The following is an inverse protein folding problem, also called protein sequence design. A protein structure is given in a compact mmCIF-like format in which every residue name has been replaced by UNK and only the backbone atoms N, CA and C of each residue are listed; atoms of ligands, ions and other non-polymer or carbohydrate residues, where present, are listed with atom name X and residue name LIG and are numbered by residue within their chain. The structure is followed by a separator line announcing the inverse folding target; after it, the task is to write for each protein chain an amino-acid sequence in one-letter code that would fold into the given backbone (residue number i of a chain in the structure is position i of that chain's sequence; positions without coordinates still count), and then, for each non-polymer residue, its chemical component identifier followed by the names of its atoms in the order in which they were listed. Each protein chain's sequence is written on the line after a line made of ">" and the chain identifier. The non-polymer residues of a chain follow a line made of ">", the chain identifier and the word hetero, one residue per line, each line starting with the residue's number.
data_IF_364638931461
#
_entry.id   IF_364638931461
#
_cell.length_a   1.000
_cell.length_b   1.000
_cell.length_c   1.000
_cell.angle_alpha   90.00
_cell.angle_beta   90.00
_cell.angle_gamma   90.00
#
_symmetry.space_group_name_H-M   'P 1'
#
loop_
_entity.id
_entity.type
_entity.pdbx_description
1 polymer ?
#
# COMPACT_ATOMS: atom_id res chain seq x y z
N UNK A 1 2.69 -1.86 -24.09
CA UNK A 1 1.72 -1.83 -23.12
C UNK A 1 1.20 0.19 -22.65
N UNK A 2 -0.04 -0.46 -22.94
CA UNK A 2 -0.59 0.60 -22.41
C UNK A 2 -1.15 0.66 -21.33
N UNK A 3 -0.98 0.87 -20.12
CA UNK A 3 -1.48 1.24 -18.67
C UNK A 3 -2.54 2.57 -18.44
N UNK A 4 -3.58 2.05 -17.96
CA UNK A 4 -4.40 2.80 -17.05
C UNK A 4 -5.06 2.96 -16.44
N UNK A 5 -5.78 3.84 -15.57
CA UNK A 5 -5.82 3.80 -14.19
C UNK A 5 -7.44 3.88 -14.40
N UNK A 6 -8.50 3.25 -13.23
CA UNK A 6 -9.99 3.17 -13.17
C UNK A 6 -10.21 2.55 -12.30
N UNK A 7 -11.25 3.10 -11.83
CA UNK A 7 -12.24 2.43 -10.46
C UNK A 7 -11.82 0.96 -10.46
N UNK A 8 -11.60 0.37 -9.42
CA UNK A 8 -11.93 -1.02 -9.00
C UNK A 8 -12.92 -1.64 -9.08
N UNK A 9 -13.40 -2.71 -9.77
CA UNK A 9 -14.47 -3.69 -9.95
C UNK A 9 -14.57 -4.67 -9.43
N UNK A 10 -15.77 -5.38 -8.73
CA UNK A 10 -16.30 -6.56 -7.84
C UNK A 10 -15.31 -7.45 -8.10
N UNK A 11 -14.99 -8.09 -9.21
CA UNK A 11 -14.26 -8.73 -10.00
C UNK A 11 -12.50 -8.74 -10.05
N UNK A 12 -12.72 -7.64 -9.81
CA UNK A 12 -10.97 -7.69 -9.90
C UNK A 12 -10.34 -7.80 -8.32
N UNK A 13 -11.07 -8.17 -7.44
CA UNK A 13 -10.17 -8.12 -6.07
C UNK A 13 -9.63 -9.42 -5.89
N UNK A 14 -10.02 -10.36 -6.19
CA UNK A 14 -9.04 -11.97 -6.60
C UNK A 14 -8.19 -11.43 -6.97
N UNK A 15 -8.07 -11.17 -7.68
CA UNK A 15 -6.34 -10.79 -8.91
C UNK A 15 -5.85 -9.66 -8.34
N UNK A 16 -6.50 -8.62 -7.33
CA UNK A 16 -5.77 -7.74 -6.58
C UNK A 16 -5.16 -8.31 -5.35
N UNK A 17 -6.04 -9.36 -4.34
CA UNK A 17 -5.43 -9.83 -3.44
C UNK A 17 -4.29 -11.01 -3.77
N UNK A 18 -4.56 -11.58 -4.97
CA UNK A 18 -3.06 -12.56 -5.52
C UNK A 18 -2.02 -12.04 -6.00
N UNK A 19 -2.06 -11.11 -6.28
CA UNK A 19 -0.86 -10.30 -6.56
C UNK A 19 -0.11 -9.55 -5.41
N UNK A 20 -0.97 -8.88 -4.61
CA UNK A 20 -0.59 -8.29 -3.63
C UNK A 20 0.20 -9.55 -2.42
N UNK A 21 -0.36 -10.68 -2.48
CA UNK A 21 0.18 -11.21 -1.82
C UNK A 21 1.89 -11.54 -1.82
N UNK A 22 2.22 -11.76 -3.07
CA UNK A 22 3.36 -11.24 -3.73
C UNK A 22 4.83 -10.57 -3.91
N UNK A 23 3.50 -9.35 -4.15
CA UNK A 23 4.62 -7.62 -3.81
C UNK A 23 4.99 -7.84 -2.50
N UNK A 24 3.88 -8.26 -1.25
CA UNK A 24 4.48 -7.74 0.17
C UNK A 24 5.02 -9.06 0.79
N UNK A 25 5.35 -9.99 -0.04
CA UNK A 25 6.30 -10.95 0.33
C UNK A 25 8.13 -10.55 1.01
N UNK A 26 8.17 -9.96 -0.08
CA UNK A 26 9.88 -9.55 0.37
C UNK A 26 9.44 -8.20 1.53
N UNK A 27 8.66 -7.87 1.86
CA UNK A 27 8.64 -7.41 2.95
C UNK A 27 8.53 -8.21 4.52
N UNK A 28 7.81 -8.84 4.32
CA UNK A 28 7.72 -9.94 5.23
C UNK A 28 9.00 -10.55 5.91
N UNK A 29 9.47 -11.01 4.72
CA UNK A 29 10.89 -11.44 4.51
C UNK A 29 12.25 -10.55 5.79
N UNK A 30 11.70 -9.71 5.20
CA UNK A 30 12.44 -8.32 5.78
C UNK A 30 11.97 -7.97 7.08
N UNK A 31 10.99 -8.46 7.70
CA UNK A 31 10.70 -8.11 8.38
C UNK A 31 11.00 -8.79 9.66
N UNK A 32 10.92 -10.22 8.96
CA UNK A 32 11.27 -11.13 10.07
C UNK A 32 12.79 -11.37 10.19
N UNK A 33 13.67 -10.77 8.96
CA UNK A 33 15.26 -10.54 9.79
C UNK A 33 15.42 -9.62 10.27
N UNK A 34 14.94 -8.73 10.39
CA UNK A 34 14.71 -7.55 11.15
C UNK A 34 14.54 -7.74 12.94
N UNK A 35 13.17 -8.27 12.96
CA UNK A 35 12.96 -8.18 14.45
C UNK A 35 13.28 -10.16 14.94
N UNK A 36 14.09 -11.13 14.45
CA UNK A 36 14.26 -12.27 14.35
C UNK A 36 13.35 -12.99 14.53
N UNK A 37 13.34 -14.57 14.59
CA UNK A 37 12.16 -15.39 14.67
C UNK A 37 11.40 -15.59 15.50
N UNK A 38 11.75 -14.62 16.64
CA UNK A 38 10.43 -15.35 18.22
C UNK A 38 9.89 -14.16 17.84
N UNK A 39 10.11 -12.85 17.98
CA UNK A 39 9.15 -11.94 17.59
C UNK A 39 8.49 -12.39 16.42
N UNK A 40 9.35 -11.97 15.50
CA UNK A 40 8.14 -12.01 14.21
C UNK A 40 7.06 -13.25 14.18
N UNK A 41 7.24 -14.37 15.08
CA UNK A 41 6.32 -15.39 15.07
C UNK A 41 5.16 -15.26 15.59
N UNK A 42 5.34 -14.00 16.56
CA UNK A 42 3.94 -13.66 17.63
C UNK A 42 3.41 -12.44 16.65
N UNK A 43 3.95 -11.49 16.06
CA UNK A 43 3.69 -9.94 15.67
C UNK A 43 2.93 -10.96 13.68
N UNK A 44 3.44 -11.53 13.32
CA UNK A 44 2.91 -12.18 12.24
C UNK A 44 3.16 -13.99 12.19
N UNK A 45 1.96 -14.25 12.95
CA UNK A 45 1.84 -15.72 13.13
C UNK A 45 1.28 -16.61 11.37
N UNK A 46 0.60 -15.55 10.69
CA UNK A 46 -0.06 -16.29 9.81
C UNK A 46 -0.53 -15.03 8.59
N UNK A 47 0.70 -14.53 8.33
CA UNK A 47 0.79 -12.95 7.59
C UNK A 47 0.16 -13.32 6.46
N UNK A 48 -0.50 -14.22 5.99
CA UNK A 48 -0.44 -14.22 4.30
C UNK A 48 -2.16 -14.25 3.98
N UNK A 49 -2.54 -14.89 5.10
CA UNK A 49 -4.04 -15.36 5.60
C UNK A 49 -4.50 -13.73 6.30
N UNK A 50 -3.96 -12.83 6.98
CA UNK A 50 -3.81 -11.57 7.26
C UNK A 50 -4.23 -10.40 6.16
N UNK A 51 -3.26 -10.98 5.55
CA UNK A 51 -2.85 -9.85 4.67
C UNK A 51 -3.72 -9.51 3.44
N UNK A 52 -4.29 -11.15 3.24
CA UNK A 52 -5.00 -11.10 2.19
C UNK A 52 -6.68 -11.01 2.38
N UNK A 53 -7.25 -11.16 4.35
CA UNK A 53 -8.10 -10.19 4.83
C UNK A 53 -7.98 -8.96 4.59
N UNK A 54 -6.92 -8.49 4.57
CA UNK A 54 -6.93 -6.84 4.81
C UNK A 54 -7.07 -6.16 3.70
N UNK A 55 -6.31 -6.89 1.95
CA UNK A 55 -6.85 -5.95 1.26
C UNK A 55 -7.83 -6.57 0.61
N UNK A 56 -8.74 -7.78 1.05
CA UNK A 56 -9.72 -7.92 0.44
C UNK A 56 -10.91 -6.60 2.01
N UNK A 57 -10.79 -6.92 2.61
CA UNK A 57 -11.79 -5.94 3.12
C UNK A 57 -11.46 -4.16 2.83
N UNK A 58 -10.14 -4.10 3.05
CA UNK A 58 -9.97 -2.09 2.34
C UNK A 58 -10.44 -2.34 1.02
N UNK A 59 -10.56 -3.02 -0.09
CA UNK A 59 -11.07 -3.16 -1.19
C UNK A 59 -12.69 -3.11 -1.24
N UNK A 60 -13.07 -3.44 -0.35
CA UNK A 60 -15.05 -3.62 -0.47
C UNK A 60 -15.20 -2.67 1.06
N UNK A 61 -14.49 -1.79 1.65
CA UNK A 61 -14.77 -1.29 2.85
C UNK A 61 -15.75 -0.02 1.87
N UNK A 62 -16.74 0.70 2.58
CA UNK A 62 -17.90 1.82 2.25
C UNK A 62 -16.92 2.88 2.57
N UNK A 63 -16.78 3.79 1.90
CA UNK A 63 -16.01 5.30 2.19
C UNK A 63 -14.34 5.27 1.44
N UNK A 64 -13.70 3.83 1.44
CA UNK A 64 -12.44 3.91 0.86
C UNK A 64 -12.49 4.27 -0.91
N UNK A 65 -11.71 4.98 -1.64
CA UNK A 65 -11.85 4.88 -2.64
C UNK A 65 -10.75 4.22 -3.23
N UNK A 66 -10.95 3.17 -4.35
CA UNK A 66 -9.66 1.97 -4.58
C UNK A 66 -9.51 2.16 -6.19
N UNK A 67 -8.75 1.95 -6.98
CA UNK A 67 -8.26 2.14 -8.69
C UNK A 67 -7.47 0.71 -8.64
N UNK A 68 -7.58 0.99 -9.71
CA UNK A 68 -6.56 -0.44 -10.40
C UNK A 68 -5.91 0.22 -11.21
N UNK A 69 -4.78 0.02 -11.69
CA UNK A 69 -3.60 -0.08 -12.64
C UNK A 69 -3.97 -1.28 -13.36
N UNK A 70 -4.99 -1.03 -15.22
CA UNK A 70 -4.65 -2.12 -15.71
C UNK A 70 -4.11 -2.14 -17.26
N UNK A 71 -3.44 -3.60 -16.92
CA UNK A 71 -2.55 -3.35 -18.70
C UNK A 71 -3.04 -4.62 -19.07
N UNK A 72 -3.79 -4.89 -20.88
CA UNK A 72 -4.04 -5.59 -21.51
C UNK A 72 -5.68 -6.31 -20.91
N UNK A 73 -6.07 -5.52 -20.06
CA UNK A 73 -7.29 -5.68 -19.70
C UNK A 73 -7.64 -6.38 -18.51
N UNK A 74 -6.42 -6.57 -17.43
CA UNK A 74 -6.58 -6.73 -16.08
C UNK A 74 -5.23 -6.15 -15.23
N UNK A 75 -6.28 -5.93 -14.09
CA UNK A 75 -4.69 -5.56 -12.79
C UNK A 75 -3.81 -6.01 -12.50
N UNK A 76 -3.16 -5.12 -13.21
CA UNK A 76 -1.19 -5.31 -12.27
C UNK A 76 -0.81 -4.77 -11.38
N UNK A 77 -1.62 -3.58 -10.59
CA UNK A 77 -1.36 -2.58 -9.69
C UNK A 77 -2.84 -2.06 -9.16
N UNK A 78 -2.58 -1.68 -7.69
CA UNK A 78 -4.04 -1.06 -7.15
C UNK A 78 -3.46 0.15 -6.25
N UNK A 79 -4.02 0.63 -5.72
CA UNK A 79 -3.89 2.12 -4.55
C UNK A 79 -5.37 2.31 -3.76
N UNK A 80 -5.41 2.18 -2.59
CA UNK A 80 -6.57 2.24 -1.79
C UNK A 80 -6.02 3.62 -1.11
N UNK A 81 -7.08 4.92 -0.95
CA UNK A 81 -7.15 6.13 -0.22
C UNK A 81 -8.30 5.90 0.60
N UNK A 82 -7.72 6.48 1.77
CA UNK A 82 -8.69 6.48 3.20
C UNK A 82 -8.53 7.83 3.31
N UNK A 83 -9.62 8.95 3.64
CA UNK A 83 -9.94 10.07 4.31
C UNK A 83 -10.03 10.20 5.77
N UNK A 84 -9.40 10.70 6.26
CA UNK A 84 -9.39 10.63 7.76
C UNK A 84 -9.23 11.98 8.47
N UNK A 85 -9.48 12.24 9.60
CA UNK A 85 -9.10 13.88 10.68
C UNK A 85 -7.27 13.74 10.95
N UNK A 86 -7.00 14.70 10.60
CA UNK A 86 -5.43 14.43 12.13
C UNK A 86 -5.63 15.06 13.07
N UNK A 87 -6.57 16.54 12.74
CA UNK A 87 -6.66 17.55 13.85
C UNK A 87 -8.20 17.93 13.52
N UNK A 88 -8.79 18.76 14.81
CA UNK A 88 -10.10 19.10 14.50
C UNK A 88 -9.97 20.07 13.52
N UNK A 89 -9.25 20.73 12.25
CA UNK A 89 -9.06 21.72 11.33
C UNK A 89 -9.01 21.05 10.16
N UNK A 90 -8.20 19.60 10.03
CA UNK A 90 -7.03 18.92 9.14
C UNK A 90 -7.52 17.66 9.18
N UNK A 91 -7.54 17.51 7.39
CA UNK A 91 -8.26 16.48 6.89
C UNK A 91 -6.60 15.64 5.90
N UNK A 92 -6.98 14.29 6.20
CA UNK A 92 -5.83 13.76 5.19
C UNK A 92 -6.55 12.80 4.65
N UNK A 93 -5.60 12.61 3.01
CA UNK A 93 -5.59 11.59 2.72
C UNK A 93 -4.95 10.48 2.29
N UNK A 94 -5.24 9.59 3.26
CA UNK A 94 -4.02 8.37 3.26
C UNK A 94 -3.94 7.63 2.14
N UNK A 95 -2.83 7.43 1.52
CA UNK A 95 -2.69 6.67 0.56
C UNK A 95 -2.04 5.21 1.14
N UNK A 96 -3.74 4.18 1.90
CA UNK A 96 -3.33 3.71 2.81
C UNK A 96 -2.89 1.91 2.58
N UNK A 97 -3.34 1.61 1.36
CA UNK A 97 -2.47 0.64 0.35
C UNK A 97 -2.03 1.21 -0.94
N UNK A 98 -0.91 0.28 -1.43
CA UNK A 98 -0.36 0.21 -3.16
C UNK A 98 0.35 -1.27 -3.33
N UNK A 99 -0.08 -1.25 -4.38
CA UNK A 99 1.26 -2.44 -4.40
C UNK A 99 1.14 -2.29 -6.48
N UNK A 100 1.96 -3.37 -6.90
CA UNK A 100 2.42 -3.80 -8.28
C UNK A 100 2.85 -5.19 -8.22
N UNK A 101 1.80 -5.79 -9.15
CA UNK A 101 2.05 -7.25 -9.51
C UNK A 101 3.93 -7.08 -9.86
N UNK A 102 4.88 -7.84 -9.18
CA UNK A 102 5.64 -7.99 -9.26
C UNK A 102 6.33 -8.27 -10.88
N UNK A 103 5.95 -8.91 -11.53
CA UNK A 103 5.84 -9.41 -12.94
C UNK A 103 6.07 -8.00 -13.83
N UNK A 104 5.17 -6.78 -13.04
CA UNK A 104 5.26 -5.51 -13.70
C UNK A 104 6.14 -4.26 -13.03
N UNK A 105 6.65 -4.32 -12.39
CA UNK A 105 7.09 -3.89 -11.33
C UNK A 105 8.17 -3.15 -11.60
N UNK A 106 9.01 -1.50 -11.67
CA UNK A 106 9.86 -1.05 -12.46
C UNK A 106 9.32 -0.90 -14.11
N UNK A 107 8.18 -0.59 -14.39
CA UNK A 107 8.13 0.04 -15.71
C UNK A 107 6.98 1.29 -14.87
N UNK A 108 7.15 2.50 -13.82
CA UNK A 108 6.43 3.49 -13.80
C UNK A 108 4.98 3.29 -13.50
N UNK A 109 5.14 2.26 -12.64
CA UNK A 109 3.19 1.91 -12.55
C UNK A 109 3.02 2.56 -11.01
N UNK A 110 3.72 2.09 -9.93
CA UNK A 110 3.70 2.55 -8.99
C UNK A 110 3.49 4.04 -8.62
N UNK A 111 4.58 4.71 -9.49
CA UNK A 111 4.82 5.96 -9.69
C UNK A 111 3.25 6.62 -10.22
N UNK A 112 2.57 6.06 -11.53
CA UNK A 112 1.23 6.52 -12.03
C UNK A 112 0.50 6.15 -10.58
N UNK A 113 0.09 5.36 -10.38
CA UNK A 113 -0.68 5.08 -9.09
C UNK A 113 -0.78 6.15 -8.03
N UNK A 114 0.62 6.61 -7.72
CA UNK A 114 1.00 8.16 -6.66
C UNK A 114 0.39 9.04 -7.16
N UNK A 115 0.68 8.82 -8.09
CA UNK A 115 0.13 10.67 -8.59
C UNK A 115 -1.00 10.70 -8.86
N UNK A 116 -1.81 10.00 -9.46
CA UNK A 116 -3.52 9.65 -9.92
C UNK A 116 -3.96 9.55 -8.20
N UNK A 117 -3.63 8.93 -7.17
CA UNK A 117 -4.54 9.48 -5.74
C UNK A 117 -3.88 10.49 -5.35
N UNK A 118 -3.00 11.10 -5.60
CA UNK A 118 -2.92 12.35 -5.02
C UNK A 118 -3.55 13.72 -5.77
N UNK A 119 -3.82 13.35 -7.31
CA UNK A 119 -4.48 14.41 -8.05
C UNK A 119 -6.31 14.11 -7.43
N UNK A 120 -6.49 12.72 -7.15
CA UNK A 120 -7.78 12.71 -6.36
C UNK A 120 -8.22 13.44 -4.99
N UNK A 121 -7.24 13.09 -4.21
CA UNK A 121 -7.22 13.89 -3.20
C UNK A 121 -7.12 15.26 -3.35
N UNK A 122 -6.63 15.74 -4.15
CA UNK A 122 -6.78 17.37 -4.43
C UNK A 122 -7.91 17.83 -4.95
N UNK A 123 -8.47 16.98 -5.54
CA UNK A 123 -9.69 17.10 -6.45
C UNK A 123 -10.29 17.55 -5.65
N UNK A 124 -10.69 16.41 -4.46
CA UNK A 124 -11.44 16.83 -3.43
C UNK A 124 -11.13 17.68 -2.27
N UNK A 125 -10.05 19.08 -2.48
CA UNK A 125 -10.18 19.47 -1.26
C UNK A 125 -9.60 19.56 -0.49
N UNK A 126 -8.32 18.35 0.00
CA UNK A 126 -8.60 17.84 0.84
C UNK A 126 -6.81 18.21 0.96
N UNK A 127 -6.34 18.89 2.07
CA UNK A 127 -5.19 19.86 2.13
C UNK A 127 -3.86 18.91 2.23
N UNK A 128 -3.79 17.81 2.45
CA UNK A 128 -2.98 16.91 2.92
C UNK A 128 -3.15 15.42 2.37
N UNK A 129 -1.92 15.04 1.24
CA UNK A 129 -2.30 13.21 1.25
C UNK A 129 -0.42 13.08 2.08
N UNK A 130 -1.06 11.97 2.70
CA UNK A 130 -0.06 11.07 3.63
C UNK A 130 0.26 9.50 3.08
N UNK A 131 1.29 8.95 3.58
CA UNK A 131 1.28 7.29 2.92
C UNK A 131 2.16 7.04 4.15
N UNK A 132 2.25 5.84 4.53
CA UNK A 132 2.67 5.12 5.92
C UNK A 132 3.67 4.12 4.90
N UNK A 133 5.27 4.06 5.90
CA UNK A 133 5.88 2.65 4.98
C UNK A 133 6.71 2.56 6.09
N UNK A 134 7.55 1.51 6.32
CA UNK A 134 8.44 0.35 6.81
C UNK A 134 9.96 0.99 6.73
N UNK A 135 10.37 1.32 7.87
CA UNK A 135 12.06 1.71 7.66
C UNK A 135 12.79 0.63 7.34
N UNK A 136 12.56 -0.71 7.49
CA UNK A 136 13.36 -1.55 7.26
C UNK A 136 13.68 -1.83 5.31
N UNK A 137 14.59 -2.80 5.55
CA UNK A 137 15.29 -2.67 4.38
C UNK A 137 14.00 -3.30 2.98
N UNK A 138 12.80 -4.04 3.24
CA UNK A 138 12.53 -4.47 2.43
C UNK A 138 11.06 -3.34 2.00
N UNK A 139 11.22 -2.32 2.49
CA UNK A 139 10.41 -1.00 2.35
C UNK A 139 11.55 0.00 1.09
N UNK A 140 12.73 -0.17 1.06
CA UNK A 140 13.39 0.81 0.52
C UNK A 140 12.66 1.16 -0.82
N UNK A 141 12.59 0.26 -1.10
CA UNK A 141 11.77 0.85 -2.89
C UNK A 141 10.79 2.11 -2.75
N UNK A 142 9.41 1.43 -1.48
CA UNK A 142 8.87 2.54 -1.54
C UNK A 142 8.99 3.25 -1.15
N UNK A 143 10.19 3.58 -0.15
CA UNK A 143 10.31 4.59 0.48
C UNK A 143 10.81 5.67 -0.67
N UNK A 144 12.26 5.18 -1.60
CA UNK A 144 12.19 6.38 -2.86
C UNK A 144 11.27 6.20 -3.78
N UNK A 145 9.97 5.75 -4.01
CA UNK A 145 9.07 5.99 -5.22
C UNK A 145 8.38 6.95 -4.17
N UNK A 146 7.59 7.71 -2.72
CA UNK A 146 7.16 8.29 -2.34
C UNK A 146 8.05 9.59 -2.16
N UNK A 147 9.13 9.55 -1.79
CA UNK A 147 10.32 10.72 -1.90
C UNK A 147 10.74 11.18 -3.28
N UNK A 148 10.09 10.47 -3.77
CA UNK A 148 10.35 11.36 -5.62
C UNK A 148 9.00 11.61 -6.00
N UNK A 149 7.53 11.36 -5.60
CA UNK A 149 6.73 11.80 -5.73
C UNK A 149 6.63 12.95 -4.79
N UNK A 150 7.48 13.34 -3.80
CA UNK A 150 7.26 14.82 -3.32
C UNK A 150 7.09 14.77 -1.92
N UNK A 151 7.03 13.63 -1.30
CA UNK A 151 6.39 13.45 0.06
C UNK A 151 7.55 13.30 1.09
N UNK A 152 7.49 14.15 2.25
CA UNK A 152 8.79 14.45 3.26
C UNK A 152 8.57 13.74 4.10
N UNK A 153 9.69 12.25 4.30
CA UNK A 153 9.49 11.97 5.12
C UNK A 153 9.33 11.91 6.65
N UNK A 154 8.47 11.58 7.73
CA UNK A 154 8.84 11.35 9.00
C UNK A 154 9.07 10.25 9.69
N UNK A 155 10.44 9.89 9.93
CA UNK A 155 11.21 8.54 10.77
C UNK A 155 10.20 8.32 11.62
N UNK A 156 9.45 7.20 11.92
CA UNK A 156 9.18 6.26 13.18
C UNK A 156 9.34 5.32 13.51
N UNK A 157 9.89 4.55 14.65
CA UNK A 157 10.57 3.70 15.35
C UNK A 157 9.67 2.87 16.30
N UNK A 158 9.45 1.65 15.85
CA UNK A 158 8.36 0.68 17.11
C UNK A 158 9.52 -0.18 17.39
N UNK A 159 9.32 -0.64 18.67
CA UNK A 159 9.80 -1.80 19.55
C UNK A 159 9.19 -2.65 19.88
N UNK A 160 9.62 -4.10 19.87
CA UNK A 160 8.90 -4.79 20.18
C UNK A 160 10.26 -6.15 21.36
N UNK A 161 9.39 -6.56 22.54
CA UNK A 161 10.10 -7.13 22.79
C UNK A 161 9.78 -8.83 23.39
N UNK A 162 9.57 -9.96 23.15
CA UNK A 162 9.24 -11.38 23.46
C UNK A 162 9.30 -11.00 24.95
N UNK A 163 8.13 -11.51 25.54
CA UNK A 163 7.77 -11.89 27.24
C UNK A 163 7.66 -13.41 27.22
N UNK A 164 7.97 -13.51 28.58
CA UNK A 164 7.83 -15.21 28.71
C UNK A 164 6.48 -16.28 28.53
#
# INVERSE_FOLDING_TARGET
>A
MTVSIRALRPDDIDVVVEFSLRAWQPVFESFRQVMGAEVYRRVYPDWKTIQAEVVESSCRAEGNWVWVAEADGRPVGYTVVVVHPINRETQSGEIYMLAVDPDYQQRGIGHALVDFAVDRITELGIPLAEIGTGGDPGHAPARRLYERAGFTPVPLVRYFKALP
#
